data_IF_618981907125
#
_entry.id   IF_618981907125
#
_cell.length_a   1.000
_cell.length_b   1.000
_cell.length_c   1.000
_cell.angle_alpha   90.00
_cell.angle_beta   90.00
_cell.angle_gamma   90.00
#
_symmetry.space_group_name_H-M   'P 1'
#
loop_
_entity.id
_entity.type
_entity.pdbx_description
1 polymer ?
#
# COMPACT_ATOMS: atom_id res chain seq x y z
N UNK A 1 4.22 1.61 19.17
CA UNK A 1 2.59 2.14 19.65
C UNK A 1 1.67 1.72 18.63
N UNK A 2 1.76 2.75 17.89
CA UNK A 2 0.50 2.64 17.05
C UNK A 2 -0.05 1.28 15.80
N UNK A 3 1.05 0.36 16.21
CA UNK A 3 0.88 -0.83 15.71
C UNK A 3 -0.06 -2.02 16.17
N UNK A 4 -0.43 -1.47 17.92
CA UNK A 4 -1.00 -1.95 18.39
C UNK A 4 -2.74 -1.81 18.75
N UNK A 5 -3.18 -0.66 17.85
CA UNK A 5 -4.55 -0.24 17.89
C UNK A 5 -4.99 -1.13 16.40
N UNK A 6 -6.02 -1.32 17.27
CA UNK A 6 -7.24 -2.04 16.07
C UNK A 6 -7.61 -0.85 15.12
N UNK A 7 -7.94 -1.55 13.41
CA UNK A 7 -7.95 -0.80 12.27
C UNK A 7 -8.84 0.41 12.35
N UNK A 8 -9.99 0.55 13.15
CA UNK A 8 -11.20 1.05 13.56
C UNK A 8 -10.65 2.66 14.43
N UNK A 9 -9.56 2.16 15.49
CA UNK A 9 -9.17 2.87 16.42
C UNK A 9 -8.19 3.79 15.47
N UNK A 10 -7.11 3.31 14.71
CA UNK A 10 -6.20 3.37 13.74
C UNK A 10 -6.72 4.42 13.05
N UNK A 11 -7.84 4.38 12.68
CA UNK A 11 -8.16 5.13 11.46
C UNK A 11 -8.79 6.58 12.42
N UNK A 12 -9.59 6.39 12.74
CA UNK A 12 -9.92 7.51 13.86
C UNK A 12 -8.72 8.29 14.77
N UNK A 13 -7.94 7.97 15.32
CA UNK A 13 -6.55 8.22 15.62
C UNK A 13 -5.65 9.37 14.65
N UNK A 14 -5.74 8.63 13.21
CA UNK A 14 -5.09 9.13 12.20
C UNK A 14 -5.83 10.63 11.46
N UNK A 15 -7.12 10.47 11.90
CA UNK A 15 -8.10 11.68 11.10
C UNK A 15 -8.40 12.74 11.78
N UNK A 16 -8.31 12.35 13.59
CA UNK A 16 -8.98 13.36 14.51
C UNK A 16 -8.09 13.64 15.05
N UNK A 17 -7.00 13.01 15.84
CA UNK A 17 -5.90 13.34 16.76
C UNK A 17 -4.78 13.72 16.03
N UNK A 18 -4.40 13.51 15.00
CA UNK A 18 -3.09 13.57 14.24
C UNK A 18 -3.24 15.24 13.46
N UNK A 19 -4.51 15.52 13.04
CA UNK A 19 -4.33 16.22 12.62
C UNK A 19 -4.51 18.08 13.36
N UNK A 20 -4.88 17.66 14.60
CA UNK A 20 -5.02 18.34 16.12
C UNK A 20 -3.65 18.49 16.77
N UNK A 21 -3.12 17.20 17.04
CA UNK A 21 -1.83 17.73 17.37
C UNK A 21 -0.49 18.10 16.59
N UNK A 22 -1.08 17.79 15.05
CA UNK A 22 -0.04 18.70 14.33
C UNK A 22 -0.10 20.24 14.32
N UNK A 23 -1.38 20.49 14.78
CA UNK A 23 -1.79 22.15 14.72
C UNK A 23 -0.85 22.51 16.20
N UNK A 24 -0.70 21.84 17.14
CA UNK A 24 0.14 22.13 18.43
C UNK A 24 1.31 22.00 18.01
N UNK A 25 1.98 20.85 17.41
CA UNK A 25 3.29 20.21 16.88
C UNK A 25 3.75 21.44 15.71
N UNK A 26 3.08 22.33 15.21
CA UNK A 26 3.63 23.30 14.41
C UNK A 26 4.87 24.53 14.65
N UNK A 27 4.40 24.56 15.87
CA UNK A 27 5.79 25.62 16.72
C UNK A 27 6.95 24.82 17.47
N UNK A 28 7.74 25.18 16.84
CA UNK A 28 9.39 24.53 17.07
C UNK A 28 9.48 24.26 18.13
N UNK A 29 9.62 25.37 19.08
CA UNK A 29 9.48 26.01 21.00
C UNK A 29 8.93 24.90 21.56
N UNK A 30 7.28 24.58 20.96
CA UNK A 30 6.67 23.29 21.95
C UNK A 30 7.48 21.94 21.80
N UNK A 31 7.66 21.77 20.31
CA UNK A 31 8.48 20.61 20.03
C UNK A 31 9.95 20.14 20.93
N UNK A 32 10.87 21.62 21.07
CA UNK A 32 11.82 21.35 21.80
C UNK A 32 11.68 21.53 22.98
N UNK A 33 11.11 21.68 23.97
CA UNK A 33 10.32 21.62 25.50
C UNK A 33 9.62 20.13 25.80
N UNK A 34 8.79 19.76 24.40
CA UNK A 34 7.98 17.98 24.82
C UNK A 34 9.27 17.50 24.39
N UNK A 35 10.05 17.66 23.76
CA UNK A 35 11.20 16.41 23.23
C UNK A 35 12.25 16.38 25.15
N UNK A 36 12.32 17.58 25.68
CA UNK A 36 12.72 17.64 26.16
C UNK A 36 11.89 16.86 27.72
N UNK A 37 10.62 17.36 27.96
CA UNK A 37 10.40 16.34 28.85
C UNK A 37 10.16 15.18 28.47
N UNK A 38 10.06 13.80 27.02
CA UNK A 38 10.07 12.78 27.24
C UNK A 38 11.18 12.14 27.57
N UNK A 39 12.60 12.46 26.72
CA UNK A 39 13.68 12.40 27.46
C UNK A 39 13.76 12.42 28.80
N UNK A 40 13.70 13.21 29.84
CA UNK A 40 13.64 13.49 31.07
C UNK A 40 12.80 12.61 32.05
N UNK A 41 11.59 12.21 31.27
CA UNK A 41 10.56 11.23 32.05
C UNK A 41 10.72 9.73 31.85
N UNK A 42 11.66 9.38 30.59
CA UNK A 42 12.11 8.14 30.23
C UNK A 42 13.39 7.73 30.82
N UNK A 43 14.56 8.76 31.21
CA UNK A 43 15.34 8.44 32.01
C UNK A 43 15.11 8.39 33.63
N UNK A 44 14.31 9.19 33.77
CA UNK A 44 13.32 8.89 35.72
C UNK A 44 12.83 7.75 35.38
N UNK A 45 11.83 7.20 34.61
CA UNK A 45 11.31 5.68 34.57
C UNK A 45 12.52 4.76 34.83
N UNK A 46 13.65 5.08 33.66
CA UNK A 46 14.53 3.70 33.82
C UNK A 46 14.82 3.39 35.01
N UNK A 47 15.70 4.95 35.48
CA UNK A 47 16.42 4.63 37.23
C UNK A 47 15.81 4.06 38.28
N UNK A 48 14.14 4.24 38.29
CA UNK A 48 12.83 3.46 39.41
C UNK A 48 12.91 2.45 38.87
N UNK A 49 13.05 1.84 37.32
CA UNK A 49 12.79 0.37 37.44
C UNK A 49 14.30 -0.12 37.46
N UNK A 50 15.41 0.22 37.23
CA UNK A 50 16.48 0.04 38.10
C UNK A 50 16.67 -0.28 39.76
N UNK A 51 16.12 0.87 40.11
CA UNK A 51 16.28 0.67 41.59
C UNK A 51 15.65 -0.21 42.16
N UNK A 52 13.86 -1.03 41.47
CA UNK A 52 12.99 -1.68 41.70
C UNK A 52 13.28 -3.15 41.74
N UNK A 53 14.12 -3.15 40.29
CA UNK A 53 14.68 -4.71 40.05
C UNK A 53 16.02 -4.84 41.01
N UNK A 54 17.04 -3.94 40.92
CA UNK A 54 18.04 -3.98 42.27
C UNK A 54 17.56 -4.67 43.61
N UNK A 55 16.21 -3.87 43.84
CA UNK A 55 15.78 -4.58 45.63
C UNK A 55 14.90 -5.96 44.98
N UNK A 56 14.88 -6.34 44.26
CA UNK A 56 13.97 -7.58 43.76
C UNK A 56 14.63 -8.61 43.43
N UNK A 57 16.19 -8.22 43.23
CA UNK A 57 16.91 -9.27 42.95
C UNK A 57 18.25 -9.34 43.55
N UNK A 58 18.32 -8.71 44.44
CA UNK A 58 19.29 -8.27 45.88
C UNK A 58 18.39 -7.80 47.04
N UNK A 59 17.63 -9.44 47.49
CA UNK A 59 17.48 -9.13 48.63
C UNK A 59 18.11 -9.92 49.91
N UNK A 60 19.33 -9.29 50.93
CA UNK A 60 20.19 -9.81 51.32
C UNK A 60 19.22 -10.90 52.20
N UNK A 61 19.31 -12.55 52.19
CA UNK A 61 19.24 -13.21 53.00
C UNK A 61 19.97 -12.83 54.32
N UNK A 62 19.47 -12.96 55.47
CA UNK A 62 19.84 -12.36 56.92
C UNK A 62 20.45 -13.38 57.38
N UNK A 63 21.63 -12.97 58.09
CA UNK A 63 22.87 -14.39 58.76
C UNK A 63 23.74 -12.84 59.11
N UNK A 64 23.72 -12.45 60.84
CA UNK A 64 24.64 -11.89 61.04
C UNK A 64 25.60 -12.01 61.48
N UNK A 65 26.71 -11.47 60.82
CA UNK A 65 27.76 -11.16 62.05
C UNK A 65 28.39 -10.05 62.44
N UNK A 66 28.78 -9.06 63.10
CA UNK A 66 29.23 -7.78 63.32
C UNK A 66 30.52 -7.24 62.77
N UNK A 67 30.77 -6.31 62.48
CA UNK A 67 32.10 -5.77 62.34
C UNK A 67 31.58 -4.00 62.43
N UNK A 68 32.14 -2.93 63.10
CA UNK A 68 31.62 -1.57 63.44
C UNK A 68 31.85 -0.58 62.14
N UNK A 69 31.37 0.22 61.93
CA UNK A 69 31.33 1.58 60.70
C UNK A 69 32.07 2.25 60.43
N UNK A 70 32.74 2.49 59.65
CA UNK A 70 33.59 3.53 58.68
C UNK A 70 32.71 4.48 58.43
N UNK A 71 32.67 5.57 58.55
CA UNK A 71 32.29 6.97 58.50
C UNK A 71 32.57 7.16 56.97
N UNK A 72 31.67 6.80 56.23
CA UNK A 72 31.21 7.38 54.81
C UNK A 72 29.79 8.46 54.95
N UNK A 73 30.36 9.55 54.64
CA UNK A 73 29.14 10.60 54.86
C UNK A 73 27.90 10.72 54.18
N UNK A 74 26.93 10.03 54.35
CA UNK A 74 26.00 10.03 53.79
C UNK A 74 25.30 11.62 53.73
N UNK A 75 25.61 12.12 52.65
CA UNK A 75 24.99 13.14 52.46
C UNK A 75 23.49 13.28 52.18
N UNK A 76 22.64 14.10 53.49
CA UNK A 76 21.37 13.70 53.76
C UNK A 76 20.70 14.54 52.75
N UNK A 77 19.81 14.42 51.92
CA UNK A 77 19.57 14.69 50.51
C UNK A 77 17.75 16.01 51.31
N UNK A 78 17.42 15.34 52.28
CA UNK A 78 16.23 16.03 53.12
C UNK A 78 16.49 16.80 54.51
N UNK A 79 16.64 17.92 54.62
CA UNK A 79 16.57 18.63 56.21
C UNK A 79 15.37 18.26 56.58
N UNK A 80 15.53 18.10 58.41
CA UNK A 80 14.73 17.92 59.06
C UNK A 80 13.34 18.79 59.26
N UNK A 81 13.39 20.03 58.21
CA UNK A 81 12.08 20.75 58.15
C UNK A 81 11.82 20.45 56.87
N UNK A 82 12.19 19.95 55.89
CA UNK A 82 10.59 19.60 54.62
C UNK A 82 9.83 18.66 54.96
N UNK A 83 8.57 19.82 54.06
CA UNK A 83 7.85 19.03 55.12
C UNK A 83 7.58 17.40 53.99
N UNK A 84 7.08 16.05 54.31
CA UNK A 84 7.17 14.76 53.50
C UNK A 84 6.74 15.17 51.65
N UNK A 85 6.22 15.52 51.15
CA UNK A 85 5.96 16.46 49.92
C UNK A 85 7.40 16.79 49.15
N UNK A 86 7.51 17.93 50.05
CA UNK A 86 9.19 18.42 49.56
C UNK A 86 10.53 17.55 49.66
N UNK A 87 10.29 17.03 50.91
CA UNK A 87 11.43 16.00 50.84
C UNK A 87 11.52 14.84 49.80
N UNK A 88 10.00 14.17 49.36
CA UNK A 88 9.74 13.29 48.42
C UNK A 88 10.57 13.70 47.01
N UNK A 89 9.92 15.31 46.85
CA UNK A 89 10.15 16.38 45.54
C UNK A 89 11.99 16.31 45.80
N UNK A 90 12.39 16.72 46.39
CA UNK A 90 14.03 16.59 46.51
C UNK A 90 15.03 15.48 46.66
N UNK A 91 13.97 14.23 46.95
CA UNK A 91 14.42 12.82 46.61
C UNK A 91 14.31 12.75 44.89
N UNK A 92 13.63 12.99 44.44
CA UNK A 92 13.39 12.62 42.98
C UNK A 92 14.09 13.91 42.18
N UNK A 93 14.35 15.06 42.72
CA UNK A 93 15.22 15.65 41.92
C UNK A 93 16.42 15.76 42.27
N UNK A 94 17.33 14.97 43.42
CA UNK A 94 18.69 14.34 44.02
C UNK A 94 18.97 13.56 43.04
N UNK A 95 17.20 12.52 42.91
CA UNK A 95 18.04 11.65 42.11
C UNK A 95 18.19 11.72 40.85
N UNK A 96 18.36 13.30 40.48
CA UNK A 96 18.38 13.94 38.97
C UNK A 96 19.51 14.35 38.92
N UNK A 97 20.90 13.65 39.65
CA UNK A 97 21.95 14.06 38.89
C UNK A 97 22.31 13.64 37.80
N UNK A 98 21.71 14.03 36.36
CA UNK A 98 22.17 13.34 35.19
C UNK A 98 23.38 13.11 34.83
N UNK A 99 23.65 12.01 35.85
CA UNK A 99 25.02 11.76 35.46
C UNK A 99 25.19 11.24 34.17
N UNK A 100 24.15 10.90 33.55
CA UNK A 100 24.41 10.12 31.88
C UNK A 100 23.69 11.22 31.01
N UNK A 101 24.63 12.11 30.86
CA UNK A 101 24.43 13.56 30.27
C UNK A 101 24.30 13.19 28.56
N UNK A 102 24.96 11.83 28.29
CA UNK A 102 24.65 11.31 27.09
C UNK A 102 23.56 10.87 26.99
N UNK A 103 23.02 9.78 27.15
CA UNK A 103 21.63 9.47 27.60
C UNK A 103 20.98 10.18 27.57
N UNK A 104 20.60 11.53 28.13
CA UNK A 104 19.85 12.86 27.90
C UNK A 104 19.85 13.12 26.26
N UNK A 105 20.99 13.72 26.13
CA UNK A 105 21.36 14.26 24.87
C UNK A 105 20.69 13.23 23.46
N UNK A 106 20.91 12.34 23.93
CA UNK A 106 20.55 10.92 22.94
C UNK A 106 18.67 10.61 22.67
N UNK A 107 18.38 10.71 23.93
CA UNK A 107 17.01 10.99 23.89
C UNK A 107 16.18 11.35 23.49
N UNK A 108 16.86 13.19 23.96
CA UNK A 108 16.47 14.65 23.54
C UNK A 108 16.66 14.58 21.59
N UNK A 109 17.47 14.50 21.27
CA UNK A 109 17.93 13.89 19.62
C UNK A 109 16.79 13.36 19.08
N UNK A 110 16.88 12.07 19.83
CA UNK A 110 15.51 11.06 19.14
C UNK A 110 14.21 11.28 18.95
N UNK A 111 13.96 12.22 20.36
CA UNK A 111 12.43 12.48 20.48
C UNK A 111 12.33 13.89 20.04
N UNK A 112 13.02 14.40 19.82
CA UNK A 112 13.16 15.75 18.55
C UNK A 112 12.98 15.30 17.48
N UNK A 113 13.61 14.60 17.05
CA UNK A 113 13.55 13.90 15.32
C UNK A 113 12.26 13.07 14.76
N UNK A 114 11.98 12.34 16.32
CA UNK A 114 10.35 11.67 15.93
C UNK A 114 9.74 12.94 15.75
N UNK A 115 9.92 14.13 16.75
CA UNK A 115 8.49 15.09 16.56
C UNK A 115 8.85 16.35 15.61
N UNK A 116 10.12 15.98 14.90
CA UNK A 116 10.20 16.53 13.61
C UNK A 116 9.76 15.67 12.28
N UNK A 117 9.44 14.77 12.46
CA UNK A 117 8.95 13.66 11.47
C UNK A 117 8.00 14.07 10.22
N UNK A 118 7.28 14.76 11.19
CA UNK A 118 5.78 15.51 10.48
C UNK A 118 6.25 16.44 9.34
N UNK A 119 7.03 17.22 9.34
CA UNK A 119 7.49 18.56 8.66
C UNK A 119 8.60 17.58 8.04
N UNK A 120 9.71 16.63 7.73
CA UNK A 120 10.60 16.32 7.55
C UNK A 120 9.57 15.70 5.90
N UNK A 121 8.33 15.09 6.68
CA UNK A 121 7.76 14.40 5.76
C UNK A 121 6.87 15.00 4.61
N UNK A 122 6.42 15.90 5.32
CA UNK A 122 5.69 17.25 4.68
C UNK A 122 6.68 17.55 3.40
N UNK A 123 7.78 18.14 3.90
CA UNK A 123 9.37 18.58 2.91
C UNK A 123 9.05 17.25 1.75
N UNK A 124 9.41 15.57 1.94
CA UNK A 124 9.93 14.99 1.36
C UNK A 124 8.79 14.94 0.11
N UNK A 125 7.31 14.88 0.27
CA UNK A 125 6.55 14.41 0.04
C UNK A 125 6.05 16.17 -1.60
N UNK A 126 6.20 17.02 -0.59
CA UNK A 126 5.86 18.38 -1.97
C UNK A 126 7.61 18.49 -2.54
N UNK A 127 8.56 17.82 -2.39
CA UNK A 127 9.64 17.69 -3.23
C UNK A 127 9.40 16.99 -4.23
N UNK A 128 8.66 15.87 -3.74
CA UNK A 128 8.31 14.60 -5.06
C UNK A 128 7.25 15.12 -5.92
N UNK A 129 6.31 15.71 -5.32
CA UNK A 129 5.21 16.03 -5.93
C UNK A 129 5.69 17.42 -6.97
N UNK A 130 6.95 18.10 -6.44
CA UNK A 130 7.43 18.75 -7.61
C UNK A 130 8.44 18.46 -8.78
N UNK A 131 9.07 16.92 -8.55
CA UNK A 131 9.81 16.57 -9.61
C UNK A 131 8.76 15.76 -10.56
N UNK A 132 7.44 15.51 -10.26
CA UNK A 132 5.74 15.24 -10.75
C UNK A 132 6.06 15.76 -11.80
N UNK A 133 5.32 16.97 -11.39
CA UNK A 133 4.46 17.76 -11.87
C UNK A 133 5.76 18.71 -13.14
N UNK A 134 7.35 18.67 -12.68
CA UNK A 134 7.85 19.66 -13.82
C UNK A 134 8.16 18.77 -14.98
N UNK A 135 7.94 17.19 -14.49
CA UNK A 135 8.65 16.28 -15.88
C UNK A 135 7.30 16.34 -16.65
N UNK A 136 6.09 16.37 -16.24
CA UNK A 136 4.64 16.57 -16.61
C UNK A 136 4.38 18.01 -17.64
N UNK A 137 4.59 18.99 -16.90
CA UNK A 137 4.90 20.23 -17.52
C UNK A 137 5.77 20.53 -19.02
N UNK A 138 6.86 19.56 -18.65
CA UNK A 138 7.98 19.39 -19.90
C UNK A 138 7.99 18.57 -20.54
N UNK A 139 7.03 17.66 -20.45
CA UNK A 139 6.49 16.84 -21.78
C UNK A 139 7.91 15.76 -21.70
N UNK A 140 8.07 15.47 -20.37
CA UNK A 140 9.20 14.07 -20.62
C UNK A 140 8.73 13.10 -20.22
N UNK A 141 8.94 12.27 -21.35
CA UNK A 141 8.57 10.71 -21.46
C UNK A 141 9.33 10.48 -20.33
N UNK A 142 10.77 10.77 -20.37
CA UNK A 142 11.30 9.60 -19.76
C UNK A 142 12.26 10.58 -18.40
N UNK A 143 12.22 9.74 -17.09
CA UNK A 143 12.41 10.74 -16.30
C UNK A 143 12.72 9.44 -14.96
N UNK A 144 14.34 9.29 -15.00
CA UNK A 144 14.33 8.31 -13.73
C UNK A 144 14.13 9.07 -12.27
N UNK A 145 13.96 10.35 -12.26
CA UNK A 145 13.74 11.05 -10.82
C UNK A 145 12.12 11.14 -10.84
N UNK A 146 10.95 11.24 -11.79
CA UNK A 146 9.78 10.79 -11.78
C UNK A 146 9.31 9.83 -11.35
N UNK A 147 10.39 8.53 -11.88
CA UNK A 147 9.52 7.26 -11.41
C UNK A 147 10.20 7.34 -9.32
N UNK A 148 11.19 7.31 -9.11
CA UNK A 148 11.22 7.86 -7.60
C UNK A 148 10.82 8.59 -7.00
N UNK A 149 10.25 10.12 -7.53
CA UNK A 149 9.40 10.40 -6.66
C UNK A 149 8.08 10.05 -6.15
N UNK A 150 7.53 9.09 -7.91
CA UNK A 150 6.12 8.27 -7.47
C UNK A 150 6.18 7.05 -6.26
N UNK A 151 7.21 6.35 -6.91
CA UNK A 151 7.63 5.57 -5.52
C UNK A 151 7.97 5.79 -3.81
N UNK A 152 8.25 7.26 -4.02
CA UNK A 152 7.84 7.77 -2.65
C UNK A 152 6.73 8.01 -2.35
N UNK A 153 6.26 8.70 -2.94
CA UNK A 153 5.15 9.10 -2.83
C UNK A 153 4.07 8.25 -2.29
N UNK A 154 4.40 6.62 -3.30
CA UNK A 154 3.45 5.58 -3.16
C UNK A 154 3.65 5.45 -1.86
N UNK A 155 5.05 4.69 -1.18
CA UNK A 155 5.84 4.82 -0.02
C UNK A 155 4.89 5.28 1.56
N UNK A 156 4.69 6.70 1.14
CA UNK A 156 4.20 7.52 2.18
C UNK A 156 2.47 7.42 2.20
N UNK A 157 2.04 6.54 1.41
CA UNK A 157 0.95 6.10 1.45
C UNK A 157 -0.46 7.51 0.56
N UNK A 158 0.50 8.15 -0.38
CA UNK A 158 -0.07 9.55 -0.43
C UNK A 158 -1.21 9.05 -2.00
N UNK A 159 -2.56 9.74 -2.04
CA UNK A 159 -2.83 9.34 -2.90
C UNK A 159 -2.57 9.98 -3.87
N UNK A 160 -2.48 9.43 -4.75
CA UNK A 160 -2.09 9.32 -6.12
C UNK A 160 -3.69 10.05 -7.58
N UNK A 161 -4.35 10.39 -7.00
CA UNK A 161 -5.86 10.36 -7.53
C UNK A 161 -5.55 11.25 -8.54
N UNK A 162 -6.07 11.24 -9.33
CA UNK A 162 -5.83 12.07 -10.58
C UNK A 162 -4.43 12.40 -11.47
N UNK A 163 -3.74 11.79 -10.70
CA UNK A 163 -2.16 11.74 -11.49
C UNK A 163 -1.87 11.90 -12.93
N UNK A 164 -1.71 13.00 -13.24
CA UNK A 164 -1.52 12.73 -14.99
C UNK A 164 -0.14 12.79 -15.44
N UNK A 165 0.12 11.41 -15.86
CA UNK A 165 1.40 10.74 -16.71
C UNK A 165 0.76 10.19 -17.96
N UNK A 166 0.73 10.67 -19.01
CA UNK A 166 0.79 9.86 -20.18
C UNK A 166 1.94 10.07 -20.79
N UNK A 167 2.08 8.92 -21.32
CA UNK A 167 3.71 8.70 -22.98
C UNK A 167 4.53 8.91 -21.17
N UNK A 168 4.21 8.59 -20.44
CA UNK A 168 5.62 8.48 -19.49
C UNK A 168 5.96 6.80 -19.20
N UNK A 169 7.57 6.78 -19.24
CA UNK A 169 8.25 5.81 -19.09
C UNK A 169 8.08 5.59 -17.60
N UNK A 170 7.50 4.66 -17.21
CA UNK A 170 7.64 3.61 -15.98
C UNK A 170 7.70 2.46 -16.02
N UNK A 171 8.66 2.12 -16.64
CA UNK A 171 8.87 0.52 -16.40
C UNK A 171 9.94 0.16 -15.21
N UNK A 172 9.45 -1.03 -14.92
CA UNK A 172 9.51 -1.14 -13.41
C UNK A 172 9.74 -0.96 -12.38
N UNK A 173 8.17 0.40 -12.13
CA UNK A 173 8.07 0.96 -11.25
C UNK A 173 7.16 0.01 -10.01
N UNK A 174 7.52 0.40 -9.18
CA UNK A 174 6.81 -0.11 -7.69
C UNK A 174 6.32 0.59 -7.51
N UNK A 175 4.49 0.01 -7.65
CA UNK A 175 3.52 1.30 -7.44
C UNK A 175 2.11 0.38 -6.66
N UNK A 176 2.83 -1.07 -5.79
CA UNK A 176 1.65 -1.97 -5.19
C UNK A 176 0.88 -1.13 -4.21
N UNK A 177 -0.15 -1.51 -4.08
CA UNK A 177 -1.54 -0.98 -3.72
C UNK A 177 -1.59 0.82 -3.78
N UNK A 178 -0.57 0.93 -4.69
CA UNK A 178 -1.08 2.44 -4.88
C UNK A 178 -2.56 3.04 -5.05
N UNK A 179 -3.04 4.50 -5.07
CA UNK A 179 -4.20 5.33 -5.42
C UNK A 179 -4.16 5.81 -5.99
N UNK A 180 -4.35 5.32 -7.40
CA UNK A 180 -4.07 6.34 -8.92
C UNK A 180 -5.61 6.09 -9.31
N UNK A 181 -6.56 6.31 -8.34
CA UNK A 181 -8.17 6.39 -8.97
C UNK A 181 -8.07 7.77 -9.76
N UNK A 182 -8.65 7.44 -11.11
CA UNK A 182 -8.75 8.73 -12.03
C UNK A 182 -7.62 8.64 -12.45
N UNK A 183 -6.56 8.42 -12.46
CA UNK A 183 -4.66 8.26 -12.95
C UNK A 183 -5.13 8.44 -14.58
N UNK A 184 -4.19 9.60 -15.35
CA UNK A 184 -4.12 9.77 -17.01
C UNK A 184 -2.71 9.17 -16.71
N UNK A 185 -2.77 7.86 -17.80
CA UNK A 185 -1.66 7.11 -17.78
C UNK A 185 -2.19 6.79 -19.28
N UNK A 186 -2.41 7.15 -20.02
CA UNK A 186 -2.06 6.40 -21.39
C UNK A 186 -0.97 6.70 -22.39
N UNK A 187 -0.82 5.62 -23.05
CA UNK A 187 0.27 5.51 -24.03
C UNK A 187 1.62 5.38 -22.68
N UNK A 188 1.02 5.51 -21.88
CA UNK A 188 2.28 5.02 -20.89
C UNK A 188 3.24 3.66 -21.18
N UNK A 189 4.40 3.87 -20.79
CA UNK A 189 5.24 2.52 -20.45
C UNK A 189 5.46 1.67 -19.15
N UNK A 190 4.48 0.89 -19.06
CA UNK A 190 4.54 0.43 -17.67
C UNK A 190 4.86 -1.68 -17.74
N UNK A 191 6.15 -1.74 -19.00
CA UNK A 191 6.63 -3.12 -18.48
C UNK A 191 7.08 -3.33 -17.06
N UNK A 192 6.68 -4.63 -17.27
CA UNK A 192 7.14 -4.98 -15.38
C UNK A 192 6.72 -4.22 -14.45
N UNK A 193 5.96 -3.49 -14.64
CA UNK A 193 5.61 -2.50 -13.20
C UNK A 193 5.01 -3.54 -12.13
N UNK A 194 4.71 -2.98 -10.71
CA UNK A 194 4.24 -3.73 -10.12
C UNK A 194 2.99 -2.49 -9.53
N UNK A 195 1.90 -3.48 -9.45
CA UNK A 195 0.52 -2.37 -9.46
C UNK A 195 0.16 -3.31 -8.82
N UNK A 196 0.00 -4.56 -8.19
CA UNK A 196 -0.24 -5.55 -7.58
C UNK A 196 -1.06 -4.57 -6.18
N UNK A 197 -2.76 -4.89 -6.25
CA UNK A 197 -3.42 -4.63 -5.66
C UNK A 197 -3.80 -2.79 -5.59
N UNK A 198 -3.39 -2.57 -6.72
CA UNK A 198 -3.48 -0.60 -6.99
C UNK A 198 -4.98 -0.58 -7.21
N UNK A 199 -5.14 0.55 -6.77
CA UNK A 199 -6.50 1.33 -7.21
C UNK A 199 -6.13 2.47 -8.70
N UNK A 200 -6.96 1.26 -9.20
CA UNK A 200 -6.70 2.06 -10.93
C UNK A 200 -8.41 2.22 -11.49
N UNK A 201 -9.14 2.28 -10.54
CA UNK A 201 -10.72 2.46 -10.84
C UNK A 201 -10.92 3.91 -11.73
N UNK A 202 -11.22 3.73 -12.74
CA UNK A 202 -11.69 4.91 -13.36
C UNK A 202 -10.08 5.17 -14.00
N UNK A 203 -9.05 4.79 -13.86
CA UNK A 203 -8.24 5.59 -14.64
C UNK A 203 -7.48 5.20 -16.57
N UNK A 204 -6.97 6.35 -16.89
CA UNK A 204 -7.20 6.20 -18.00
C UNK A 204 -5.94 5.42 -18.39
N UNK A 205 -5.73 4.05 -19.01
CA UNK A 205 -4.25 3.09 -19.46
C UNK A 205 -4.66 3.18 -21.06
N UNK A 206 -5.49 3.07 -21.72
CA UNK A 206 -5.85 3.03 -23.05
C UNK A 206 -4.27 3.14 -23.99
N UNK A 207 -3.95 2.71 -24.72
CA UNK A 207 -2.57 1.85 -25.34
C UNK A 207 -1.45 1.99 -24.27
N UNK A 208 -1.48 2.19 -23.47
CA UNK A 208 -0.22 1.85 -22.51
C UNK A 208 -0.11 0.37 -22.64
N UNK A 209 1.81 0.01 -22.82
CA UNK A 209 1.94 -1.17 -22.41
C UNK A 209 2.78 -1.34 -20.59
N UNK A 210 1.67 -2.88 -21.08
CA UNK A 210 1.47 -3.07 -19.57
C UNK A 210 2.03 -4.79 -19.24
N UNK A 211 3.17 -4.72 -20.83
CA UNK A 211 3.57 -6.21 -20.73
C UNK A 211 4.51 -6.78 -19.59
N UNK A 212 4.04 -7.73 -19.28
CA UNK A 212 5.15 -8.55 -18.03
C UNK A 212 4.49 -8.06 -16.61
N UNK A 213 3.54 -7.03 -16.71
CA UNK A 213 3.22 -6.16 -15.22
C UNK A 213 2.75 -6.96 -14.35
N UNK A 214 2.91 -6.82 -13.13
CA UNK A 214 1.75 -7.42 -11.90
C UNK A 214 0.73 -6.42 -11.56
N UNK A 215 -0.52 -6.76 -11.90
CA UNK A 215 -2.00 -6.51 -11.77
C UNK A 215 -3.17 -7.33 -10.66
N UNK A 216 -2.16 -8.15 -9.91
CA UNK A 216 -3.02 -9.27 -9.10
C UNK A 216 -3.60 -8.70 -8.14
N UNK A 217 -4.82 -8.57 -8.18
CA UNK A 217 -6.17 -7.94 -7.38
C UNK A 217 -5.67 -6.32 -7.48
N UNK A 218 -5.51 -5.85 -8.51
CA UNK A 218 -5.90 -4.30 -8.71
C UNK A 218 -7.02 -4.25 -9.01
N UNK A 219 -7.77 -3.08 -8.82
CA UNK A 219 -9.02 -2.39 -9.14
C UNK A 219 -9.45 -1.14 -10.03
N UNK A 220 -9.35 -2.07 -11.62
CA UNK A 220 -9.55 -1.40 -12.63
C UNK A 220 -11.05 -1.24 -12.95
N UNK A 221 -11.83 -0.80 -12.04
CA UNK A 221 -13.20 -0.81 -12.50
C UNK A 221 -13.76 0.16 -13.31
N UNK A 222 -14.36 0.07 -14.44
CA UNK A 222 -14.15 1.32 -15.01
C UNK A 222 -13.15 2.15 -15.77
N UNK A 223 -12.49 1.41 -15.67
CA UNK A 223 -10.66 2.06 -16.02
C UNK A 223 -11.35 1.46 -17.99
N UNK A 224 -10.29 2.31 -18.48
CA UNK A 224 -9.87 2.58 -19.94
C UNK A 224 -8.58 2.33 -19.98
N UNK A 225 -8.90 0.50 -20.54
CA UNK A 225 -7.74 -0.09 -21.39
C UNK A 225 -7.92 -0.42 -22.69
N UNK A 226 -8.50 0.03 -23.69
CA UNK A 226 -8.75 0.07 -25.29
C UNK A 226 -7.38 0.12 -25.22
N UNK A 227 -6.96 -0.83 -26.61
CA UNK A 227 -6.03 -1.10 -27.20
C UNK A 227 -4.54 -1.31 -25.77
N UNK A 228 -4.43 -1.50 -24.93
CA UNK A 228 -3.55 -1.54 -23.59
C UNK A 228 -2.97 -3.15 -24.03
N UNK A 229 -1.64 -2.67 -24.41
CA UNK A 229 -0.93 -4.21 -24.32
C UNK A 229 -1.15 -4.89 -23.09
N UNK A 230 -1.45 -5.49 -22.48
CA UNK A 230 -1.16 -7.02 -21.43
C UNK A 230 -1.17 -8.36 -21.99
N UNK A 231 -0.13 -8.43 -22.47
CA UNK A 231 0.45 -9.78 -23.18
C UNK A 231 1.62 -9.80 -21.16
N UNK A 232 1.27 -11.73 -21.19
CA UNK A 232 2.08 -11.90 -20.37
C UNK A 232 1.90 -11.27 -18.96
N UNK A 233 1.14 -10.42 -18.80
CA UNK A 233 0.26 -9.75 -17.59
C UNK A 233 -0.28 -10.70 -16.16
N UNK A 234 0.18 -10.28 -15.29
CA UNK A 234 -0.31 -11.13 -13.81
C UNK A 234 -1.83 -10.11 -13.31
N UNK A 235 -3.26 -10.79 -13.85
CA UNK A 235 -4.69 -10.28 -13.26
C UNK A 235 -4.64 -11.01 -12.53
N UNK A 236 -4.21 -11.65 -11.64
CA UNK A 236 -5.16 -12.93 -10.79
C UNK A 236 -6.05 -11.89 -9.76
N UNK A 237 -7.37 -12.47 -9.93
CA UNK A 237 -8.43 -11.56 -8.92
C UNK A 237 -8.49 -10.44 -9.11
N UNK A 238 -8.03 -9.69 -10.31
CA UNK A 238 -7.99 -8.43 -10.77
C UNK A 238 -9.87 -7.97 -10.90
N UNK A 239 -10.36 -6.48 -10.95
CA UNK A 239 -11.57 -6.22 -10.69
C UNK A 239 -11.51 -5.61 -11.35
N UNK A 240 -11.93 -6.11 -12.82
CA UNK A 240 -12.17 -5.33 -14.27
C UNK A 240 -13.24 -4.90 -14.49
N UNK A 241 -14.17 -4.77 -13.70
CA UNK A 241 -15.62 -4.76 -13.91
C UNK A 241 -16.46 -3.45 -14.56
N UNK A 242 -16.78 -3.70 -15.75
CA UNK A 242 -17.42 -2.80 -16.55
C UNK A 242 -16.06 -1.62 -17.11
N UNK A 243 -14.70 -2.21 -17.20
CA UNK A 243 -13.42 -1.62 -17.85
C UNK A 243 -13.88 -1.85 -19.32
N UNK A 244 -13.21 -0.57 -20.49
CA UNK A 244 -13.11 -1.15 -21.71
C UNK A 244 -12.03 -1.34 -21.90
N UNK A 245 -12.13 -2.52 -22.35
CA UNK A 245 -10.85 -3.53 -23.12
C UNK A 245 -10.82 -3.58 -24.56
N UNK A 246 -11.68 -3.02 -25.15
CA UNK A 246 -11.70 -3.20 -26.72
C UNK A 246 -10.34 -3.50 -27.40
N UNK A 247 -10.22 -4.07 -27.84
CA UNK A 247 -8.56 -4.48 -29.09
C UNK A 247 -7.50 -4.25 -27.93
N UNK A 248 -7.40 -4.66 -26.49
CA UNK A 248 -6.67 -5.07 -25.46
C UNK A 248 -6.10 -6.36 -25.91
N UNK A 249 -4.79 -6.56 -25.72
CA UNK A 249 -3.89 -7.29 -26.08
C UNK A 249 -3.97 -8.14 -24.54
N UNK A 250 -4.16 -9.64 -24.79
CA UNK A 250 -3.61 -10.35 -23.24
C UNK A 250 -3.38 -11.65 -23.87
N UNK A 251 -2.41 -11.76 -24.52
CA UNK A 251 -1.57 -12.56 -25.26
C UNK A 251 -0.64 -13.66 -24.24
N UNK A 252 -1.32 -14.81 -23.42
CA UNK A 252 -0.24 -15.23 -22.30
C UNK A 252 -0.75 -14.82 -21.13
N UNK A 253 -1.90 -13.67 -21.01
CA UNK A 253 -1.86 -13.29 -19.46
C UNK A 253 -2.38 -14.48 -18.39
N UNK A 254 -2.63 -14.10 -17.56
CA UNK A 254 -3.33 -14.69 -16.41
C UNK A 254 -4.34 -13.80 -15.72
N UNK A 255 -5.32 -14.29 -15.86
CA UNK A 255 -6.87 -13.67 -15.59
C UNK A 255 -7.29 -14.62 -14.44
N UNK A 256 -6.83 -15.46 -14.23
CA UNK A 256 -7.49 -16.65 -13.00
C UNK A 256 -7.98 -15.76 -12.28
N UNK A 257 -9.43 -16.19 -12.14
CA UNK A 257 -10.43 -15.63 -11.26
C UNK A 257 -10.62 -14.23 -10.83
N UNK A 258 -10.35 -13.10 -12.15
CA UNK A 258 -10.92 -12.11 -12.50
C UNK A 258 -12.06 -11.93 -12.71
N UNK A 259 -12.30 -10.89 -11.70
CA UNK A 259 -13.97 -10.44 -12.35
C UNK A 259 -13.77 -9.58 -13.75
N UNK A 260 -14.47 -9.81 -14.88
CA UNK A 260 -15.03 -9.29 -15.91
C UNK A 260 -16.53 -9.15 -16.61
N UNK A 261 -17.06 -8.74 -15.38
CA UNK A 261 -18.68 -8.41 -15.40
C UNK A 261 -18.42 -7.37 -16.09
N UNK A 262 -19.37 -6.81 -17.30
CA UNK A 262 -20.18 -6.07 -17.57
C UNK A 262 -18.78 -5.33 -18.70
N UNK A 263 -18.02 -5.98 -19.02
CA UNK A 263 -16.79 -5.46 -20.00
C UNK A 263 -16.42 -5.25 -21.21
N UNK A 264 -16.53 -4.48 -21.94
CA UNK A 264 -16.34 -4.25 -22.75
C UNK A 264 -14.77 -4.98 -23.78
N UNK A 265 -15.01 -6.33 -24.22
CA UNK A 265 -13.83 -6.63 -24.92
C UNK A 265 -13.76 -7.27 -25.76
N UNK A 266 -14.56 -6.10 -27.05
CA UNK A 266 -14.84 -6.33 -28.43
C UNK A 266 -13.17 -5.99 -29.29
N UNK A 267 -12.68 -7.31 -29.87
CA UNK A 267 -11.61 -7.47 -31.22
C UNK A 267 -10.45 -7.53 -30.36
N UNK A 268 -10.75 -8.04 -28.78
CA UNK A 268 -9.57 -8.31 -27.79
C UNK A 268 -9.02 -9.67 -28.30
N UNK A 269 -7.99 -10.27 -28.05
CA UNK A 269 -6.77 -11.02 -28.03
C UNK A 269 -6.25 -11.52 -27.12
N UNK A 270 -6.86 -12.85 -26.58
CA UNK A 270 -7.21 -13.83 -25.37
C UNK A 270 -6.10 -15.09 -25.95
N UNK A 271 -5.48 -15.05 -26.77
CA UNK A 271 -4.81 -16.46 -27.39
C UNK A 271 -4.01 -16.91 -26.24
N UNK A 272 -4.01 -17.99 -25.72
CA UNK A 272 -3.20 -18.61 -24.57
C UNK A 272 -3.29 -18.18 -23.37
N UNK A 273 -4.67 -17.46 -23.21
CA UNK A 273 -4.62 -16.94 -21.87
C UNK A 273 -5.11 -18.05 -20.84
N UNK A 274 -5.01 -17.60 -19.85
CA UNK A 274 -4.93 -18.50 -18.81
C UNK A 274 -6.64 -17.65 -17.88
N UNK A 275 -7.95 -18.21 -18.03
CA UNK A 275 -9.11 -18.00 -17.62
C UNK A 275 -9.83 -18.48 -16.55
N UNK A 276 -8.82 -19.45 -16.10
CA UNK A 276 -9.84 -20.55 -15.22
C UNK A 276 -10.84 -19.65 -14.15
N UNK A 277 -11.64 -19.88 -13.67
CA UNK A 277 -12.68 -18.96 -12.87
C UNK A 277 -13.30 -17.60 -12.95
N UNK A 278 -12.45 -17.03 -14.01
CA UNK A 278 -12.85 -15.89 -14.42
C UNK A 278 -14.20 -15.33 -14.41
N UNK A 279 -14.44 -14.55 -14.01
CA UNK A 279 -16.20 -13.82 -14.70
C UNK A 279 -16.30 -12.81 -15.64
N UNK A 280 -17.38 -13.43 -16.45
CA UNK A 280 -17.50 -13.00 -18.04
C UNK A 280 -18.85 -12.27 -17.93
N UNK A 281 -19.77 -12.71 -16.95
CA UNK A 281 -21.06 -12.39 -16.89
C UNK A 281 -21.41 -10.80 -17.75
N UNK A 282 -22.54 -10.73 -18.82
CA UNK A 282 -22.59 -9.53 -19.82
C UNK A 282 -21.71 -9.06 -20.20
N UNK A 283 -19.84 -9.55 -20.45
CA UNK A 283 -19.41 -9.24 -21.27
C UNK A 283 -19.43 -9.57 -22.54
N UNK A 284 -18.83 -8.18 -23.55
CA UNK A 284 -19.05 -8.57 -24.81
C UNK A 284 -17.25 -8.73 -25.79
N UNK A 285 -17.79 -9.54 -25.86
CA UNK A 285 -16.59 -10.50 -26.64
C UNK A 285 -16.75 -10.48 -28.27
N UNK A 286 -17.40 -9.59 -28.60
CA UNK A 286 -17.72 -9.79 -29.71
C UNK A 286 -16.26 -9.53 -30.79
N UNK A 287 -16.34 -10.24 -31.69
CA UNK A 287 -14.89 -10.02 -32.15
C UNK A 287 -13.35 -10.62 -31.96
N UNK A 288 -13.50 -11.17 -30.46
CA UNK A 288 -12.30 -11.30 -29.94
C UNK A 288 -11.61 -12.82 -30.18
N UNK A 289 -10.73 -12.72 -30.42
CA UNK A 289 -9.62 -14.17 -30.56
C UNK A 289 -9.55 -14.53 -29.20
N UNK A 290 -10.06 -16.14 -29.11
CA UNK A 290 -10.18 -16.56 -28.12
C UNK A 290 -9.31 -18.53 -28.28
N UNK A 291 -8.36 -18.00 -29.08
CA UNK A 291 -7.79 -19.73 -29.80
C UNK A 291 -6.50 -20.17 -28.60
N UNK A 292 -7.26 -21.21 -27.96
CA UNK A 292 -6.29 -21.98 -27.11
C UNK A 292 -6.73 -21.79 -26.06
N UNK A 293 -7.66 -20.65 -25.85
CA UNK A 293 -8.23 -19.98 -24.55
C UNK A 293 -8.72 -21.13 -23.52
N UNK A 294 -8.08 -21.45 -21.85
CA UNK A 294 -9.15 -22.14 -20.89
C UNK A 294 -10.24 -21.69 -20.46
N UNK A 295 -11.35 -22.16 -20.92
CA UNK A 295 -12.45 -21.61 -20.60
C UNK A 295 -13.17 -22.13 -19.23
N UNK A 296 -12.43 -22.98 -18.81
CA UNK A 296 -12.65 -23.86 -17.50
C UNK A 296 -13.51 -23.10 -16.61
N UNK A 297 -14.94 -23.84 -16.31
CA UNK A 297 -15.30 -23.09 -15.16
C UNK A 297 -15.69 -21.66 -15.00
N UNK A 298 -15.73 -20.64 -16.28
CA UNK A 298 -15.72 -19.52 -16.45
C UNK A 298 -17.68 -19.43 -16.48
N UNK A 299 -17.81 -18.14 -15.99
CA UNK A 299 -19.17 -17.58 -15.91
C UNK A 299 -19.22 -16.27 -17.54
N UNK A 300 -19.59 -16.94 -18.47
CA UNK A 300 -20.13 -16.21 -19.56
C UNK A 300 -21.62 -16.35 -19.76
N UNK A 301 -22.62 -16.02 -18.62
CA UNK A 301 -24.09 -15.77 -18.37
C UNK A 301 -24.08 -14.34 -19.10
N UNK A 302 -24.92 -14.32 -20.23
CA UNK A 302 -25.34 -13.10 -20.65
C UNK A 302 -23.91 -12.62 -21.98
N UNK A 303 -23.08 -13.10 -21.99
CA UNK A 303 -21.74 -12.74 -22.46
C UNK A 303 -22.59 -12.31 -24.26
N UNK A 304 -21.95 -11.44 -24.94
CA UNK A 304 -21.81 -11.96 -26.55
C UNK A 304 -20.74 -12.20 -26.82
N UNK A 305 -20.58 -13.39 -27.84
CA UNK A 305 -19.58 -13.81 -28.78
C UNK A 305 -19.72 -13.64 -30.00
N UNK A 306 -20.79 -12.94 -30.53
CA UNK A 306 -21.00 -12.36 -31.70
C UNK A 306 -19.32 -12.71 -32.29
N UNK A 307 -19.32 -13.47 -33.80
CA UNK A 307 -17.58 -13.00 -35.16
C UNK A 307 -16.52 -13.96 -33.63
N UNK A 308 -16.77 -14.06 -32.43
CA UNK A 308 -15.47 -14.28 -31.20
C UNK A 308 -14.78 -15.78 -32.25
N UNK A 309 -13.42 -15.55 -32.37
CA UNK A 309 -12.90 -17.26 -32.61
C UNK A 309 -12.54 -18.12 -31.67
N UNK A 310 -13.49 -19.22 -31.50
CA UNK A 310 -13.74 -20.16 -30.69
C UNK A 310 -12.29 -21.27 -31.20
N UNK A 311 -11.78 -21.29 -31.87
CA UNK A 311 -10.40 -22.44 -32.13
C UNK A 311 -9.88 -22.77 -30.93
N UNK A 312 -9.72 -24.23 -30.74
CA UNK A 312 -8.82 -25.15 -29.66
C UNK A 312 -9.25 -24.70 -28.28
N UNK A 313 -10.34 -23.57 -28.32
CA UNK A 313 -10.49 -23.48 -26.28
C UNK A 313 -11.00 -24.91 -26.21
N UNK A 314 -10.80 -24.78 -24.71
CA UNK A 314 -11.26 -26.02 -23.46
C UNK A 314 -12.19 -25.45 -22.62
N UNK A 315 -13.37 -26.42 -22.77
CA UNK A 315 -13.97 -26.04 -21.95
C UNK A 315 -14.65 -27.05 -20.89
N UNK A 316 -14.97 -27.25 -19.89
CA UNK A 316 -16.08 -28.37 -19.05
C UNK A 316 -17.36 -27.89 -18.24
N UNK A 317 -17.92 -28.80 -17.71
CA UNK A 317 -19.23 -28.76 -17.13
C UNK A 317 -19.38 -27.48 -15.90
N UNK A 318 -18.35 -26.88 -15.59
CA UNK A 318 -18.95 -25.92 -14.83
C UNK A 318 -18.85 -24.71 -15.79
N UNK A 319 -18.34 -24.79 -16.70
CA UNK A 319 -18.74 -23.45 -17.65
C UNK A 319 -19.89 -23.08 -18.45
N UNK A 320 -20.06 -21.71 -17.71
CA UNK A 320 -21.79 -21.65 -17.69
C UNK A 320 -22.11 -20.77 -19.24
N UNK A 321 -23.00 -21.19 -19.76
CA UNK A 321 -23.39 -20.26 -21.06
C UNK A 321 -24.83 -19.77 -21.36
N UNK A 322 -25.70 -19.79 -20.11
CA UNK A 322 -26.85 -19.21 -20.01
C UNK A 322 -26.88 -17.85 -20.63
N UNK A 323 -28.03 -17.93 -21.45
CA UNK A 323 -28.35 -16.62 -22.29
C UNK A 323 -26.90 -16.10 -22.92
N UNK A 324 -25.86 -16.29 -23.11
CA UNK A 324 -24.41 -16.13 -23.93
C UNK A 324 -25.27 -16.00 -25.40
N UNK A 325 -24.86 -15.24 -26.11
CA UNK A 325 -25.28 -14.39 -27.66
C UNK A 325 -24.42 -14.74 -28.43
N UNK A 326 -24.53 -14.82 -29.55
CA UNK A 326 -23.89 -14.57 -31.06
C UNK A 326 -22.86 -15.84 -30.94
N UNK A 327 -23.02 -16.93 -30.36
CA UNK A 327 -22.36 -18.08 -30.36
C UNK A 327 -22.74 -18.84 -31.86
N UNK A 328 -23.86 -18.68 -32.31
CA UNK A 328 -24.29 -19.39 -33.65
C UNK A 328 -23.64 -18.46 -34.83
N UNK A 329 -22.84 -17.28 -34.45
CA UNK A 329 -22.11 -16.79 -35.54
C UNK A 329 -20.64 -16.76 -34.69
N UNK A 330 -20.22 -17.02 -33.90
CA UNK A 330 -19.13 -17.58 -33.93
C UNK A 330 -18.11 -18.25 -34.69
N UNK A 331 -16.84 -18.03 -34.76
CA UNK A 331 -16.15 -18.77 -35.70
C UNK A 331 -15.28 -19.53 -35.16
N UNK A 332 -14.50 -21.11 -36.02
CA UNK A 332 -13.87 -22.26 -35.43
C UNK A 332 -14.51 -22.43 -34.37
N UNK A 333 -16.06 -22.42 -34.10
CA UNK A 333 -16.82 -23.13 -32.96
C UNK A 333 -16.61 -24.87 -33.02
N UNK A 334 -16.06 -25.31 -31.89
CA UNK A 334 -15.71 -26.97 -31.84
C UNK A 334 -17.14 -27.46 -32.42
N UNK A 335 -17.26 -28.68 -33.07
CA UNK A 335 -18.86 -29.36 -33.18
C UNK A 335 -19.13 -30.13 -31.77
N UNK A 336 -18.36 -30.28 -30.85
CA UNK A 336 -18.52 -30.58 -29.57
C UNK A 336 -19.51 -29.95 -28.54
N UNK A 337 -19.25 -28.57 -28.84
CA UNK A 337 -19.63 -27.50 -28.24
C UNK A 337 -21.24 -26.84 -28.69
N UNK A 338 -21.15 -27.04 -30.21
CA UNK A 338 -22.28 -27.22 -31.23
C UNK A 338 -23.45 -27.85 -31.17
N UNK A 339 -23.40 -29.40 -30.62
CA UNK A 339 -23.88 -30.12 -29.88
C UNK A 339 -24.23 -29.73 -28.48
N UNK A 340 -23.56 -29.26 -27.95
CA UNK A 340 -23.78 -29.40 -26.32
C UNK A 340 -24.47 -28.32 -26.20
N UNK A 341 -24.81 -27.39 -27.25
CA UNK A 341 -25.73 -25.87 -27.16
C UNK A 341 -26.75 -26.00 -27.78
N UNK A 342 -26.95 -27.20 -28.51
CA UNK A 342 -28.15 -27.49 -29.79
C UNK A 342 -28.64 -26.42 -30.24
N UNK A 343 -26.84 -25.66 -31.50
CA UNK A 343 -26.86 -24.87 -32.18
C UNK A 343 -26.73 -25.62 -33.64
#
# INVERSE_FOLDING_TARGET
MIGLLNKRLRNVWLRVVVPKSEKYLSNIWLRVVLSFIIAYFFLVGLSVLEQKITKTLFEPKTTETSLEPKTTETEQVCSPQDSDGFCLVKQLLFVSKVQNLEGFALLFGASLYMLEGLERRKRIIYEAWQIVDNAAGAGVATSHARVKALEVLNNYGVSMRGLDAPNADLIDIDLANAILHQASLNDAELTGANLTGADLTKANLARANLNTAKLSKALLIRANLSKTNLSITELRNADLRNADLSGANFMGADLTGADLTSANLTGSDFRYAKLNGANLKHADLSGADLTDANLNGMDLTGADLTSANLEGISWNRQTKWKNATGLDKAENMPDALRQQLGL
#
